data_IF_697255007387
#
_entry.id   IF_697255007387
#
_cell.length_a   1.000
_cell.length_b   1.000
_cell.length_c   1.000
_cell.angle_alpha   90.00
_cell.angle_beta   90.00
_cell.angle_gamma   90.00
#
_symmetry.space_group_name_H-M   'P 1'
#
loop_
_entity.id
_entity.type
_entity.pdbx_description
1 polymer ?
#
# COMPACT_ATOMS: atom_id res chain seq x y z
N UNK A 1 -29.07 6.35 -14.68
CA UNK A 1 -27.78 4.88 -15.30
C UNK A 1 -27.16 5.03 -14.11
N UNK A 2 -26.41 3.72 -13.63
CA UNK A 2 -26.15 3.36 -12.35
C UNK A 2 -25.13 4.09 -12.05
N UNK A 3 -24.29 4.31 -11.35
CA UNK A 3 -22.90 5.62 -11.36
C UNK A 3 -21.97 4.64 -11.57
N UNK A 4 -21.29 4.50 -12.18
CA UNK A 4 -19.87 3.97 -13.00
C UNK A 4 -19.08 4.02 -11.97
N UNK A 5 -18.86 5.03 -10.90
CA UNK A 5 -18.05 5.27 -9.39
C UNK A 5 -17.99 4.21 -9.24
N UNK A 6 -18.70 2.91 -9.20
CA UNK A 6 -17.59 1.64 -8.25
C UNK A 6 -16.63 0.91 -8.81
N UNK A 7 -16.53 0.98 -10.10
CA UNK A 7 -15.87 0.74 -10.88
C UNK A 7 -14.12 0.89 -10.16
N UNK A 8 -12.91 0.17 -10.18
CA UNK A 8 -11.57 0.43 -9.33
C UNK A 8 -10.95 1.35 -10.89
N UNK A 9 -10.31 2.55 -10.57
CA UNK A 9 -9.72 3.53 -11.51
C UNK A 9 -8.73 2.36 -11.73
N UNK A 10 -8.12 1.93 -11.23
CA UNK A 10 -6.78 0.82 -11.64
C UNK A 10 -7.41 -0.37 -12.18
N UNK A 11 -6.90 -1.31 -12.88
CA UNK A 11 -7.13 -2.26 -13.83
C UNK A 11 -6.65 -3.47 -12.97
N UNK A 12 -7.31 -4.62 -13.13
CA UNK A 12 -7.06 -5.58 -12.24
C UNK A 12 -5.93 -6.10 -12.32
N UNK A 13 -5.37 -6.10 -13.25
CA UNK A 13 -3.68 -6.45 -13.89
C UNK A 13 -2.69 -5.76 -12.91
N UNK A 14 -2.73 -4.56 -12.85
CA UNK A 14 -2.32 -3.25 -12.40
C UNK A 14 -2.33 -3.71 -10.52
N UNK A 15 -3.18 -4.21 -10.24
CA UNK A 15 -3.60 -4.70 -8.54
C UNK A 15 -3.19 -5.75 -8.34
N UNK A 16 -3.16 -6.55 -9.08
CA UNK A 16 -2.10 -7.94 -8.93
C UNK A 16 -0.59 -7.94 -9.11
N UNK A 17 -0.05 -6.91 -9.92
CA UNK A 17 1.30 -6.50 -10.25
C UNK A 17 1.68 -5.86 -8.47
N UNK A 18 0.44 -4.95 -8.01
CA UNK A 18 1.06 -3.92 -6.95
C UNK A 18 0.96 -5.24 -5.67
N UNK A 19 0.61 -6.25 -5.80
CA UNK A 19 0.82 -7.15 -4.80
C UNK A 19 1.69 -7.95 -4.64
N UNK A 20 1.92 -8.24 -5.66
CA UNK A 20 3.47 -8.80 -5.48
C UNK A 20 4.96 -7.92 -5.17
N UNK A 21 4.84 -6.82 -5.79
CA UNK A 21 5.50 -5.68 -5.14
C UNK A 21 5.65 -5.44 -4.01
N UNK A 22 4.35 -5.10 -3.39
CA UNK A 22 4.37 -5.19 -1.76
C UNK A 22 5.15 -5.98 -0.83
N UNK A 23 4.84 -7.38 -1.52
CA UNK A 23 5.21 -8.83 -0.89
C UNK A 23 6.90 -8.74 -1.36
N UNK A 24 7.52 -8.35 -2.17
CA UNK A 24 8.72 -8.10 -2.51
C UNK A 24 9.54 -6.85 -1.79
N UNK A 25 8.88 -5.91 -1.57
CA UNK A 25 9.67 -4.60 -0.56
C UNK A 25 9.68 -5.49 0.64
N UNK A 26 8.52 -5.90 1.33
CA UNK A 26 8.58 -6.02 3.02
C UNK A 26 9.90 -7.55 3.03
N UNK A 27 9.60 -8.47 2.04
CA UNK A 27 11.09 -9.52 1.87
C UNK A 27 12.04 -8.64 2.17
N UNK A 28 12.20 -8.08 1.56
CA UNK A 28 14.13 -7.16 1.60
C UNK A 28 13.89 -6.12 2.58
N UNK A 29 13.09 -5.71 3.21
CA UNK A 29 13.59 -5.13 4.68
C UNK A 29 13.56 -6.39 5.82
N UNK A 30 12.60 -7.58 5.74
CA UNK A 30 12.96 -8.84 6.78
C UNK A 30 14.60 -9.17 6.50
N UNK A 31 14.95 -9.17 5.24
CA UNK A 31 16.28 -10.24 5.15
C UNK A 31 17.43 -9.43 5.61
N UNK A 32 16.70 -7.81 5.76
CA UNK A 32 18.27 -7.08 6.35
C UNK A 32 17.49 -6.73 7.77
N UNK A 33 16.81 -7.64 8.44
CA UNK A 33 16.85 -7.11 9.93
C UNK A 33 16.22 -5.78 10.25
N UNK A 34 15.07 -5.59 9.33
CA UNK A 34 14.40 -4.12 9.44
C UNK A 34 12.90 -4.32 9.89
N UNK A 35 12.20 -4.07 11.10
CA UNK A 35 11.49 -4.08 11.96
C UNK A 35 10.37 -3.59 10.99
N UNK A 36 9.35 -3.83 10.53
CA UNK A 36 8.32 -3.73 9.94
C UNK A 36 7.21 -3.32 11.00
N UNK A 37 6.75 -1.83 11.32
CA UNK A 37 5.74 -1.20 12.59
C UNK A 37 4.65 -0.29 11.53
N UNK A 38 3.30 -0.44 11.96
CA UNK A 38 2.48 0.41 12.23
C UNK A 38 2.32 1.26 12.82
N UNK A 39 2.32 2.83 12.23
CA UNK A 39 1.96 4.09 13.21
C UNK A 39 0.38 4.41 12.94
N UNK A 40 0.49 5.61 13.66
CA UNK A 40 -1.26 5.91 13.72
C UNK A 40 -1.29 6.91 12.70
N UNK A 41 -2.34 6.74 11.73
CA UNK A 41 -2.48 7.53 10.49
C UNK A 41 -2.58 8.93 10.26
N UNK A 42 -3.10 9.03 11.92
CA UNK A 42 -3.01 11.20 12.18
C UNK A 42 -2.48 11.27 13.43
N UNK A 43 -1.92 12.24 13.22
CA UNK A 43 -0.66 12.94 14.50
C UNK A 43 -1.51 14.52 14.58
N UNK A 44 -1.66 14.75 15.91
CA UNK A 44 -1.80 16.19 16.62
C UNK A 44 -0.80 17.72 15.49
N UNK A 45 0.65 17.13 14.92
CA UNK A 45 1.63 18.00 14.89
C UNK A 45 1.78 17.59 13.43
N UNK A 46 2.01 18.33 12.62
CA UNK A 46 3.12 17.79 11.26
C UNK A 46 4.28 18.11 11.72
N UNK A 47 5.81 17.86 10.62
CA UNK A 47 6.90 18.27 10.51
C UNK A 47 6.75 19.60 9.92
N UNK A 48 7.99 20.10 10.07
CA UNK A 48 7.70 22.02 10.17
C UNK A 48 7.94 22.10 8.06
#
# INVERSE_FOLDING_TARGET
>A
MPNEKWWPDASIDVLRRRSDWLKRIRLFFEQHGVLEVETPVLSNASVP
#
